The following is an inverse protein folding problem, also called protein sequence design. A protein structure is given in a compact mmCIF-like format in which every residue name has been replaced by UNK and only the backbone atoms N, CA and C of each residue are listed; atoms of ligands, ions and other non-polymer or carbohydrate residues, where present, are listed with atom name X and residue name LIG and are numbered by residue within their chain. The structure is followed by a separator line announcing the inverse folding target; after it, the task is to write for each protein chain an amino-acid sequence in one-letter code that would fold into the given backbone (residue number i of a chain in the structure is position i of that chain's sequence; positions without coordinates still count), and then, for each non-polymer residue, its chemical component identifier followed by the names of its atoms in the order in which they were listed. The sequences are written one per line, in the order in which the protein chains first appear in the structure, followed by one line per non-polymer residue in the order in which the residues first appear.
data_IF_819581284145
#
_entry.id   IF_819581284145
#
_cell.length_a   1.000
_cell.length_b   1.000
_cell.length_c   1.000
_cell.angle_alpha   90.00
_cell.angle_beta   90.00
_cell.angle_gamma   90.00
#
_symmetry.space_group_name_H-M   'P 1'
#
loop_
_entity.id
_entity.type
_entity.pdbx_description
1 polymer ?
#
# COMPACT_ATOMS: atom_id res chain seq x y z
N UNK A 1 -14.92 -47.77 76.07
CA UNK A 1 -15.59 -49.41 75.77
C UNK A 1 -15.67 -49.53 74.80
N UNK A 2 -15.12 -50.81 74.06
CA UNK A 2 -15.16 -51.10 73.02
C UNK A 2 -16.21 -51.10 71.68
N UNK A 3 -15.27 -51.20 70.50
CA UNK A 3 -15.15 -51.56 69.18
C UNK A 3 -16.09 -52.51 69.08
N UNK A 4 -16.95 -52.75 67.58
CA UNK A 4 -16.53 -53.43 66.59
C UNK A 4 -16.56 -52.71 65.44
N UNK A 5 -15.53 -52.33 64.51
CA UNK A 5 -14.17 -53.68 63.66
C UNK A 5 -15.10 -54.52 63.21
N UNK A 6 -15.73 -54.53 62.17
CA UNK A 6 -16.26 -55.48 61.11
C UNK A 6 -16.48 -54.72 60.40
N UNK A 7 -16.60 -53.67 59.35
CA UNK A 7 -16.72 -53.23 58.18
C UNK A 7 -15.59 -52.44 57.24
N UNK A 8 -14.50 -52.55 57.53
CA UNK A 8 -13.36 -52.10 57.26
C UNK A 8 -12.27 -53.17 56.56
N UNK A 9 -12.73 -54.11 56.87
CA UNK A 9 -11.93 -55.45 55.90
C UNK A 9 -12.21 -56.23 54.74
N UNK A 10 -13.66 -55.38 54.28
CA UNK A 10 -14.05 -56.28 53.13
C UNK A 10 -13.90 -55.33 51.53
N UNK A 11 -13.44 -54.38 52.02
CA UNK A 11 -13.22 -52.81 51.14
C UNK A 11 -11.46 -52.81 50.78
N UNK A 12 -10.84 -53.35 51.61
CA UNK A 12 -8.98 -53.53 51.08
C UNK A 12 -8.91 -54.81 50.76
N UNK A 13 -9.85 -55.95 50.83
CA UNK A 13 -9.73 -57.30 49.83
C UNK A 13 -10.07 -57.11 48.67
N UNK A 14 -10.72 -56.08 47.77
CA UNK A 14 -11.51 -56.26 46.63
C UNK A 14 -10.33 -54.86 45.71
N UNK A 15 -9.18 -54.52 46.57
CA UNK A 15 -7.89 -53.51 46.00
C UNK A 15 -6.64 -54.37 45.81
N UNK A 16 -6.58 -55.29 46.48
CA UNK A 16 -5.35 -56.18 46.08
C UNK A 16 -5.65 -56.92 45.05
N UNK A 17 -6.74 -57.77 44.83
CA UNK A 17 -7.03 -58.67 43.86
C UNK A 17 -7.11 -57.76 42.16
N UNK A 18 -7.31 -56.48 42.45
CA UNK A 18 -7.54 -56.07 41.06
C UNK A 18 -5.66 -55.59 40.67
N UNK A 19 -4.69 -55.34 41.09
CA UNK A 19 -3.67 -55.21 41.30
C UNK A 19 -2.45 -56.34 41.15
N UNK A 20 -3.26 -57.51 41.42
CA UNK A 20 -2.20 -58.59 40.78
C UNK A 20 -3.09 -59.59 39.54
N UNK A 21 -4.27 -59.07 38.90
CA UNK A 21 -4.35 -59.50 37.54
C UNK A 21 -3.78 -59.15 36.46
N UNK A 22 -3.68 -57.51 36.88
CA UNK A 22 -3.13 -56.53 35.58
C UNK A 22 -1.94 -56.85 35.38
N UNK A 23 -1.08 -57.70 36.64
CA UNK A 23 0.45 -57.83 36.67
C UNK A 23 0.59 -59.32 35.54
N UNK A 24 -0.29 -60.01 36.08
CA UNK A 24 -0.27 -61.20 35.52
C UNK A 24 -0.63 -61.35 33.81
N UNK A 25 -1.33 -60.51 33.48
CA UNK A 25 -1.95 -60.72 31.88
C UNK A 25 -0.54 -59.60 31.33
N UNK A 26 -0.12 -58.73 31.46
CA UNK A 26 1.41 -58.48 31.03
C UNK A 26 2.50 -58.92 30.77
N UNK A 27 2.57 -60.15 31.61
CA UNK A 27 4.13 -60.97 31.90
C UNK A 27 3.72 -62.37 30.45
N UNK A 28 1.71 -62.38 30.32
CA UNK A 28 2.20 -63.33 29.39
C UNK A 28 1.93 -63.33 27.80
N UNK A 29 1.94 -61.80 27.48
CA UNK A 29 2.22 -61.33 26.18
C UNK A 29 3.28 -61.70 25.53
N UNK A 30 4.26 -60.84 26.28
CA UNK A 30 5.86 -60.71 26.27
C UNK A 30 6.84 -62.21 25.65
N UNK A 31 5.93 -63.41 26.27
CA UNK A 31 6.70 -64.97 25.81
C UNK A 31 6.16 -65.44 24.65
N UNK A 32 5.19 -64.89 23.59
CA UNK A 32 4.50 -65.50 22.54
C UNK A 32 4.70 -64.04 21.24
N UNK A 33 5.52 -63.78 21.12
CA UNK A 33 5.64 -63.44 19.49
C UNK A 33 7.07 -63.68 19.03
N UNK A 34 7.62 -64.26 17.87
CA UNK A 34 8.42 -65.39 17.18
C UNK A 34 9.42 -64.23 17.19
N UNK A 35 11.11 -64.72 16.75
CA UNK A 35 12.04 -63.98 16.32
C UNK A 35 11.85 -63.86 14.79
N UNK A 36 11.17 -62.63 14.14
CA UNK A 36 11.19 -62.56 13.06
C UNK A 36 12.44 -61.61 12.38
N UNK A 37 12.73 -61.13 11.71
CA UNK A 37 14.15 -60.59 11.15
C UNK A 37 13.29 -59.69 10.54
N UNK A 38 12.67 -58.68 11.41
CA UNK A 38 12.82 -57.30 10.39
C UNK A 38 14.22 -56.08 10.88
N UNK A 39 14.50 -56.46 9.80
CA UNK A 39 15.32 -55.76 8.73
C UNK A 39 15.42 -54.29 9.43
N UNK A 40 16.52 -53.91 9.50
CA UNK A 40 17.06 -52.26 10.11
C UNK A 40 16.34 -51.58 8.58
N UNK A 41 14.86 -50.66 8.57
CA UNK A 41 15.16 -49.78 8.05
C UNK A 41 15.07 -48.66 9.24
N UNK A 42 16.41 -48.08 8.63
CA UNK A 42 16.17 -46.40 9.64
C UNK A 42 15.22 -45.55 9.12
N UNK A 43 14.50 -45.85 10.18
CA UNK A 43 13.77 -45.15 10.12
C UNK A 43 13.72 -43.91 11.03
N UNK A 44 14.48 -43.16 10.44
CA UNK A 44 14.50 -41.37 10.12
C UNK A 44 13.67 -41.03 11.29
N UNK A 45 14.28 -41.09 12.85
CA UNK A 45 14.27 -40.35 13.90
C UNK A 45 15.48 -39.13 14.92
N UNK A 46 16.33 -39.24 13.40
CA UNK A 46 16.89 -37.91 13.45
C UNK A 46 16.91 -36.89 12.09
N UNK A 47 15.34 -36.02 11.93
CA UNK A 47 15.24 -35.02 10.90
C UNK A 47 14.55 -34.11 11.83
N UNK A 48 14.79 -33.80 13.07
CA UNK A 48 14.13 -32.38 13.35
C UNK A 48 14.60 -31.86 12.77
N UNK A 49 14.15 -31.06 11.71
CA UNK A 49 14.36 -30.18 10.34
C UNK A 49 15.45 -29.22 10.79
N UNK A 50 16.74 -29.64 10.26
CA UNK A 50 17.74 -28.63 11.25
C UNK A 50 17.85 -27.46 9.62
N UNK A 51 17.18 -27.63 8.60
CA UNK A 51 17.37 -26.55 7.14
C UNK A 51 16.24 -25.33 7.22
N UNK A 52 15.25 -25.62 8.52
CA UNK A 52 14.78 -24.04 8.49
C UNK A 52 15.82 -22.98 8.80
N UNK A 53 16.25 -22.09 8.17
CA UNK A 53 16.49 -20.58 8.16
C UNK A 53 15.91 -20.20 9.21
N UNK A 54 15.77 -20.46 10.78
CA UNK A 54 15.03 -19.31 11.10
C UNK A 54 15.43 -18.37 11.81
N UNK A 55 14.50 -17.94 10.95
CA UNK A 55 14.81 -16.22 10.92
C UNK A 55 14.73 -15.39 12.20
N UNK A 56 15.93 -14.70 13.00
CA UNK A 56 16.37 -14.48 13.84
C UNK A 56 14.77 -13.34 14.59
N UNK A 57 14.49 -13.77 15.68
CA UNK A 57 13.58 -13.29 16.29
C UNK A 57 13.83 -11.91 16.44
N UNK A 58 14.80 -11.16 16.23
CA UNK A 58 15.35 -9.77 16.32
C UNK A 58 15.29 -8.83 15.29
N UNK A 59 15.02 -9.59 14.01
CA UNK A 59 14.46 -9.28 12.54
C UNK A 59 13.51 -8.81 12.55
N UNK A 60 12.41 -9.81 12.98
CA UNK A 60 11.36 -9.94 12.52
C UNK A 60 11.03 -8.55 13.70
N UNK A 61 11.11 -8.54 14.68
CA UNK A 61 10.91 -7.61 15.81
C UNK A 61 11.04 -5.68 15.43
N UNK A 62 12.39 -5.58 14.26
CA UNK A 62 12.62 -4.65 13.69
C UNK A 62 12.21 -4.42 12.59
N UNK A 63 11.56 -5.60 11.72
CA UNK A 63 10.59 -5.18 10.84
C UNK A 63 9.16 -4.98 11.29
N UNK A 64 8.72 -5.17 12.28
CA UNK A 64 7.63 -5.18 13.25
C UNK A 64 7.25 -3.27 13.65
N UNK A 65 8.74 -3.21 14.19
CA UNK A 65 8.84 -1.41 14.38
C UNK A 65 9.16 -1.06 13.51
N UNK A 66 9.65 -1.46 11.99
CA UNK A 66 9.24 -0.54 11.43
C UNK A 66 7.91 -0.48 10.70
N UNK A 67 7.37 -1.03 10.05
CA UNK A 67 6.18 -1.27 9.62
C UNK A 67 5.00 -0.41 10.72
N UNK A 68 5.10 -0.64 11.90
CA UNK A 68 4.49 -0.14 12.89
C UNK A 68 4.32 1.38 12.69
N UNK A 69 5.88 2.20 12.14
CA UNK A 69 6.06 3.59 11.65
C UNK A 69 5.56 3.89 10.77
N UNK A 70 5.39 3.07 9.65
CA UNK A 70 4.92 3.46 8.29
C UNK A 70 3.19 3.46 8.30
N UNK A 71 2.88 2.44 9.44
CA UNK A 71 0.99 2.86 9.49
C UNK A 71 1.04 3.99 9.77
N UNK A 72 1.96 4.41 11.28
CA UNK A 72 1.11 5.60 11.98
C UNK A 72 1.59 6.85 11.26
N UNK A 73 2.56 6.77 10.35
CA UNK A 73 2.90 8.12 9.32
C UNK A 73 1.95 7.99 8.43
N UNK A 74 1.11 6.93 7.38
CA UNK A 74 0.01 6.38 6.52
C UNK A 74 -0.89 7.44 6.97
N UNK A 75 -1.63 6.91 8.28
CA UNK A 75 -2.39 7.44 9.10
C UNK A 75 -2.59 8.81 9.74
N UNK A 76 -1.12 9.44 9.36
CA UNK A 76 -0.92 11.08 9.54
C UNK A 76 -1.11 11.73 7.92
N UNK A 77 -0.74 11.38 7.47
CA UNK A 77 -0.46 11.98 5.82
C UNK A 77 -1.83 11.51 5.38
N UNK A 78 -2.90 10.67 6.05
CA UNK A 78 -4.37 10.55 5.48
C UNK A 78 -5.29 11.82 6.16
N UNK A 79 -5.21 11.91 7.20
CA UNK A 79 -5.43 12.67 8.58
C UNK A 79 -4.97 14.45 7.52
N UNK A 80 -3.80 14.51 7.32
CA UNK A 80 -3.41 15.99 6.42
C UNK A 80 -3.99 15.71 4.92
N UNK A 81 -3.78 14.76 3.84
CA UNK A 81 -4.86 15.26 2.98
C UNK A 81 -5.98 15.20 3.36
N UNK A 82 -6.86 14.96 4.03
CA UNK A 82 -8.14 14.93 4.16
C UNK A 82 -8.47 16.63 4.87
N UNK A 83 -7.76 17.19 5.45
CA UNK A 83 -7.89 18.47 6.02
C UNK A 83 -7.03 19.52 4.63
N UNK A 84 -6.52 18.95 4.16
CA UNK A 84 -6.29 19.83 2.83
C UNK A 84 -7.35 19.67 1.79
N UNK A 85 -7.86 18.40 1.41
CA UNK A 85 -8.97 18.57 0.96
C UNK A 85 -10.40 19.04 1.36
N UNK A 86 -10.38 19.21 2.22
CA UNK A 86 -11.41 20.28 2.79
C UNK A 86 -11.84 21.40 2.47
N UNK A 87 -10.32 21.86 2.67
CA UNK A 87 -9.80 23.37 1.85
C UNK A 87 -9.54 23.88 1.01
N UNK A 88 -9.41 22.94 -0.05
CA UNK A 88 -9.41 23.00 -1.50
C UNK A 88 -10.82 23.21 -2.51
N UNK A 89 -11.19 22.13 -1.89
CA UNK A 89 -12.85 21.42 -1.91
C UNK A 89 -13.49 23.19 -2.36
N UNK A 90 -13.87 23.74 -1.51
CA UNK A 90 -14.68 24.69 -1.01
C UNK A 90 -14.23 26.07 -2.28
N UNK A 91 -12.88 25.87 -2.71
CA UNK A 91 -12.60 26.82 -3.84
C UNK A 91 -12.53 25.96 -5.11
N UNK A 92 -12.80 24.72 -5.08
CA UNK A 92 -13.28 24.26 -6.00
C UNK A 92 -14.69 24.30 -6.93
N UNK A 93 -14.90 23.88 -5.99
CA UNK A 93 -16.72 24.20 -6.27
C UNK A 93 -16.85 25.90 -6.24
N UNK A 94 -16.20 26.91 -5.70
CA UNK A 94 -16.30 27.85 -5.81
C UNK A 94 -15.91 28.73 -7.76
N UNK A 95 -15.06 28.02 -7.84
CA UNK A 95 -14.28 28.24 -9.20
C UNK A 95 -15.41 27.75 -10.49
N UNK A 96 -16.28 26.77 -10.23
CA UNK A 96 -16.51 26.08 -11.54
C UNK A 96 -17.76 27.55 -11.81
N UNK A 97 -18.37 28.13 -11.26
CA UNK A 97 -19.17 29.53 -11.18
C UNK A 97 -18.39 30.09 -12.46
N UNK A 98 -16.93 30.56 -12.55
CA UNK A 98 -16.43 31.14 -13.41
C UNK A 98 -16.12 30.92 -14.48
N UNK A 99 -16.04 29.58 -15.13
CA UNK A 99 -15.61 29.24 -16.65
C UNK A 99 -16.75 28.87 -17.22
N UNK A 100 -17.97 28.07 -16.73
CA UNK A 100 -19.11 28.18 -17.25
C UNK A 100 -20.13 29.33 -17.84
N UNK A 101 -19.94 30.25 -18.17
CA UNK A 101 -19.88 31.78 -18.75
C UNK A 101 -19.67 31.33 -20.46
N UNK A 102 -18.47 31.66 -19.91
CA UNK A 102 -17.22 30.81 -21.19
C UNK A 102 -17.37 29.79 -22.09
N UNK A 103 -18.05 28.82 -21.69
CA UNK A 103 -18.22 27.79 -22.23
C UNK A 103 -19.59 27.83 -22.71
N UNK A 104 -20.67 28.29 -22.07
CA UNK A 104 -21.83 28.80 -22.57
C UNK A 104 -21.62 29.69 -23.67
N UNK A 105 -20.98 30.97 -23.82
CA UNK A 105 -21.06 31.81 -25.00
C UNK A 105 -20.18 31.30 -26.31
N UNK A 106 -18.68 30.32 -25.64
CA UNK A 106 -18.33 29.84 -26.50
C UNK A 106 -18.42 28.25 -27.64
N UNK A 107 -18.99 27.78 -26.51
CA UNK A 107 -19.10 26.52 -26.69
C UNK A 107 -18.01 25.84 -26.24
N UNK A 108 -17.95 24.08 -26.44
CA UNK A 108 -16.48 23.25 -26.53
C UNK A 108 -16.41 22.63 -27.60
N UNK A 109 -15.68 22.91 -28.24
CA UNK A 109 -15.16 22.42 -29.27
C UNK A 109 -14.45 21.11 -29.38
N UNK A 110 -14.08 20.19 -28.82
CA UNK A 110 -12.94 19.38 -28.58
C UNK A 110 -12.37 18.35 -29.94
N UNK A 111 -12.85 18.74 -31.12
CA UNK A 111 -12.44 17.71 -32.72
C UNK A 111 -12.06 19.29 -33.40
N UNK A 112 -11.91 20.41 -33.24
CA UNK A 112 -11.48 21.23 -33.97
C UNK A 112 -10.00 20.85 -34.56
N UNK A 113 -9.79 20.38 -35.81
CA UNK A 113 -8.32 20.10 -36.19
C UNK A 113 -7.78 21.23 -37.01
N UNK A 114 -6.37 21.65 -35.94
CA UNK A 114 -5.66 22.79 -36.62
C UNK A 114 -4.20 22.02 -36.35
N UNK A 115 -3.66 22.87 -36.93
CA UNK A 115 -1.77 22.59 -37.33
C UNK A 115 -1.14 22.91 -36.12
N UNK A 116 -1.68 23.83 -35.59
CA UNK A 116 -0.63 23.86 -34.10
C UNK A 116 -1.23 23.67 -32.50
N UNK A 117 -1.16 22.35 -32.51
CA UNK A 117 -1.98 21.95 -30.87
C UNK A 117 -1.09 21.77 -29.64
N UNK A 118 -1.36 22.49 -28.72
CA UNK A 118 -0.93 22.72 -27.56
C UNK A 118 -1.42 22.03 -26.47
N UNK A 119 -0.60 21.16 -26.06
CA UNK A 119 -1.49 20.30 -24.92
C UNK A 119 -0.57 20.71 -22.99
N UNK A 120 -1.87 21.55 -22.93
CA UNK A 120 -1.46 21.61 -21.22
C UNK A 120 -1.61 20.56 -19.98
N UNK A 121 -0.73 19.78 -19.88
CA UNK A 121 -0.76 19.32 -19.12
C UNK A 121 -0.49 19.07 -17.46
N UNK A 122 -1.34 19.18 -16.25
CA UNK A 122 -1.53 20.02 -15.12
C UNK A 122 -1.23 18.38 -14.56
N UNK A 123 -0.44 18.30 -13.33
CA UNK A 123 -0.02 17.27 -12.74
C UNK A 123 0.33 17.99 -11.23
N UNK A 124 0.75 16.95 -10.10
CA UNK A 124 0.96 17.17 -8.90
C UNK A 124 2.80 17.37 -8.92
N UNK A 125 3.25 18.12 -8.22
CA UNK A 125 4.32 18.45 -7.95
C UNK A 125 5.28 16.98 -6.75
N UNK A 126 4.59 16.76 -5.79
CA UNK A 126 4.22 15.75 -4.73
C UNK A 126 4.06 13.95 -5.45
N UNK A 127 4.44 13.40 -4.72
CA UNK A 127 3.66 12.32 -5.44
C UNK A 127 3.15 11.25 -4.35
N UNK A 128 2.64 10.13 -4.41
CA UNK A 128 1.78 9.47 -3.13
C UNK A 128 0.39 10.00 -3.23
N UNK A 129 -0.04 10.02 -4.69
CA UNK A 129 -1.00 10.56 -5.01
C UNK A 129 -1.90 9.39 -5.87
N UNK A 130 -1.61 7.96 -5.95
CA UNK A 130 -1.91 6.95 -6.59
C UNK A 130 -1.88 7.55 -8.21
N UNK A 131 -2.41 6.74 -8.56
CA UNK A 131 -2.63 6.29 -10.28
C UNK A 131 -3.03 8.04 -11.33
N UNK A 132 -3.04 9.28 -10.15
CA UNK A 132 -3.61 10.65 -10.62
C UNK A 132 -2.76 10.86 -12.17
N UNK A 133 -1.22 11.22 -11.45
CA UNK A 133 -0.25 11.64 -12.35
C UNK A 133 -0.36 10.72 -13.45
N UNK A 134 -0.35 9.34 -13.77
CA UNK A 134 -0.18 8.64 -14.68
C UNK A 134 -1.45 8.60 -15.79
N UNK A 135 -2.59 8.66 -15.04
CA UNK A 135 -3.94 8.53 -15.89
C UNK A 135 -3.58 10.02 -16.99
N UNK A 136 -3.21 11.32 -15.98
CA UNK A 136 -3.08 12.68 -16.85
C UNK A 136 -2.17 12.70 -17.79
N UNK A 137 -1.49 12.30 -17.64
CA UNK A 137 0.15 11.64 -19.06
C UNK A 137 -0.38 10.73 -20.10
N UNK A 138 -1.00 10.13 -19.70
CA UNK A 138 -1.96 8.66 -20.59
C UNK A 138 -3.04 9.25 -21.29
N UNK A 139 -3.22 10.31 -21.18
CA UNK A 139 -4.81 11.11 -21.63
C UNK A 139 -3.91 11.79 -22.92
N UNK A 140 -2.58 12.52 -22.05
CA UNK A 140 -1.90 13.54 -22.62
C UNK A 140 -1.37 12.96 -24.18
N UNK A 141 -0.69 11.64 -23.62
CA UNK A 141 -0.32 11.12 -24.76
C UNK A 141 -1.32 10.59 -25.98
N UNK A 142 -2.63 10.40 -25.40
CA UNK A 142 -3.66 9.90 -26.55
C UNK A 142 -3.27 10.69 -27.40
N UNK A 143 -3.99 12.20 -26.68
CA UNK A 143 -4.35 13.52 -27.63
C UNK A 143 -2.88 14.05 -28.43
N UNK A 144 -1.55 13.22 -27.93
CA UNK A 144 -0.74 13.99 -28.87
C UNK A 144 -0.58 13.33 -29.76
N UNK A 145 -1.07 11.88 -30.00
CA UNK A 145 -1.03 10.83 -30.72
C UNK A 145 -2.10 11.16 -31.97
N UNK A 146 -3.28 11.63 -31.95
CA UNK A 146 -4.49 11.67 -32.33
C UNK A 146 -4.42 12.91 -33.25
N UNK A 147 -3.63 13.76 -33.01
CA UNK A 147 -3.24 15.19 -33.22
C UNK A 147 -1.79 15.38 -34.00
N UNK A 148 -1.09 14.11 -34.07
CA UNK A 148 0.50 14.17 -35.09
C UNK A 148 0.31 13.57 -35.91
N UNK A 149 0.07 14.36 -37.19
CA UNK A 149 0.11 14.21 -38.78
C UNK A 149 1.32 14.84 -39.12
N UNK A 150 1.60 14.39 -40.78
CA UNK A 150 2.82 15.17 -41.30
C UNK A 150 2.83 17.01 -41.80
N UNK A 151 1.67 17.87 -41.14
CA UNK A 151 1.87 18.80 -41.24
C UNK A 151 0.68 19.28 -40.44
N UNK A 152 1.13 18.86 -39.01
CA UNK A 152 0.89 19.10 -37.51
C UNK A 152 1.95 19.24 -36.82
N UNK A 153 1.88 20.19 -36.03
CA UNK A 153 2.04 20.35 -35.16
C UNK A 153 2.16 20.02 -33.50
N UNK A 154 2.43 19.30 -32.76
CA UNK A 154 2.20 19.12 -31.43
C UNK A 154 3.01 19.25 -30.29
N UNK A 155 2.98 20.60 -29.13
CA UNK A 155 3.92 20.51 -28.18
C UNK A 155 3.08 20.14 -27.06
N UNK A 156 3.93 20.09 -25.95
CA UNK A 156 3.81 20.07 -24.94
C UNK A 156 3.92 21.01 -23.83
N UNK A 157 2.65 21.73 -22.68
CA UNK A 157 2.95 22.29 -22.08
C UNK A 157 3.40 21.64 -20.61
N UNK A 158 4.19 21.52 -19.58
CA UNK A 158 3.35 21.09 -18.55
C UNK A 158 3.81 21.54 -17.02
N UNK A 159 2.85 21.25 -16.32
CA UNK A 159 2.84 21.83 -15.04
C UNK A 159 2.36 20.74 -14.17
N UNK A 160 3.97 20.84 -13.76
CA UNK A 160 4.31 20.19 -12.05
C UNK A 160 5.33 19.41 -12.50
N UNK A 161 5.80 18.76 -11.50
CA UNK A 161 7.41 17.67 -11.58
C UNK A 161 6.96 16.29 -12.22
N UNK A 162 5.73 15.81 -11.81
CA UNK A 162 5.60 14.17 -11.99
C UNK A 162 5.35 14.56 -13.71
N UNK A 163 4.37 15.30 -14.08
CA UNK A 163 3.95 15.21 -15.59
C UNK A 163 5.55 15.20 -16.70
N UNK A 164 6.42 15.94 -15.63
CA UNK A 164 7.46 16.35 -16.26
C UNK A 164 8.30 15.03 -16.60
N UNK A 165 8.70 14.27 -15.03
CA UNK A 165 9.68 13.22 -15.14
C UNK A 165 8.93 12.01 -16.27
N UNK A 166 7.74 12.47 -16.48
CA UNK A 166 6.91 10.82 -17.37
C UNK A 166 7.22 10.88 -18.89
N UNK A 167 7.09 12.25 -19.09
CA UNK A 167 6.96 12.96 -20.72
C UNK A 167 8.66 12.95 -20.96
N UNK A 168 9.40 13.63 -20.05
CA UNK A 168 10.32 13.43 -20.83
C UNK A 168 11.16 12.26 -21.27
N UNK A 169 10.84 11.48 -20.85
CA UNK A 169 11.30 9.98 -21.42
C UNK A 169 10.86 9.63 -22.88
N UNK A 170 9.45 10.00 -23.42
CA UNK A 170 9.01 9.65 -24.29
C UNK A 170 8.86 11.23 -25.70
N UNK A 171 8.66 12.20 -25.30
CA UNK A 171 8.36 13.29 -25.92
C UNK A 171 9.56 14.24 -25.56
N UNK A 172 10.81 14.21 -25.50
CA UNK A 172 11.30 15.56 -24.69
C UNK A 172 11.85 16.43 -25.85
N UNK A 173 11.90 16.09 -26.79
CA UNK A 173 11.76 17.26 -27.91
C UNK A 173 10.43 18.44 -28.01
N UNK A 174 9.38 17.54 -27.94
CA UNK A 174 8.12 18.51 -27.73
C UNK A 174 7.51 19.21 -26.63
N UNK A 175 8.92 19.03 -25.86
CA UNK A 175 8.23 19.82 -24.84
C UNK A 175 8.66 21.78 -24.27
N UNK A 176 8.08 22.41 -25.00
CA UNK A 176 8.44 23.77 -24.62
C UNK A 176 8.56 24.57 -23.11
N UNK A 177 7.97 24.57 -22.87
CA UNK A 177 7.61 24.72 -21.06
C UNK A 177 7.63 24.08 -19.91
N UNK A 178 7.96 24.18 -19.16
CA UNK A 178 7.55 23.09 -17.98
C UNK A 178 7.82 24.46 -16.45
N UNK A 179 6.57 24.04 -15.81
CA UNK A 179 6.37 24.96 -14.48
C UNK A 179 6.16 24.09 -13.56
N UNK A 180 6.71 23.96 -12.17
CA UNK A 180 6.62 23.55 -11.17
C UNK A 180 6.77 24.72 -9.61
N UNK A 181 6.26 23.68 -8.42
CA UNK A 181 6.04 24.27 -7.37
C UNK A 181 4.53 25.14 -7.31
N UNK A 182 3.57 24.61 -8.20
CA UNK A 182 2.30 25.13 -8.09
C UNK A 182 2.01 25.12 -7.10
N UNK A 183 2.33 24.19 -5.55
CA UNK A 183 1.51 23.34 -4.42
C UNK A 183 1.91 24.06 -3.49
N UNK A 184 3.38 24.95 -3.35
CA UNK A 184 3.92 25.28 -2.38
C UNK A 184 3.01 26.11 -1.45
N UNK A 185 2.06 27.32 -2.36
CA UNK A 185 1.20 28.17 -1.53
C UNK A 185 -0.22 28.15 -1.81
N UNK A 186 -1.23 28.18 -1.07
CA UNK A 186 -2.18 28.55 -1.12
C UNK A 186 -2.88 28.83 -2.85
N UNK A 187 -3.16 28.01 -3.68
CA UNK A 187 -3.32 28.49 -5.50
C UNK A 187 -4.47 29.37 -5.00
N UNK A 188 -4.35 30.79 -5.55
CA UNK A 188 -4.31 31.96 -5.75
C UNK A 188 -4.68 32.49 -7.44
N UNK A 189 -5.69 33.22 -8.18
CA UNK A 189 -6.34 33.58 -9.59
C UNK A 189 -4.93 34.17 -10.04
N UNK A 190 -4.54 35.13 -8.92
CA UNK A 190 -3.04 36.42 -9.52
C UNK A 190 -1.76 34.94 -9.78
N UNK A 191 -1.76 34.45 -9.36
CA UNK A 191 -0.64 33.15 -9.72
C UNK A 191 -1.01 32.66 -10.72
N UNK A 192 -2.12 32.00 -11.36
CA UNK A 192 -2.58 31.29 -12.07
C UNK A 192 -2.47 32.11 -13.47
N UNK A 193 -2.64 33.41 -13.19
CA UNK A 193 -2.79 34.51 -13.94
C UNK A 193 -1.10 34.88 -14.81
N UNK A 194 -0.63 34.82 -13.57
CA UNK A 194 1.02 35.08 -14.56
C UNK A 194 1.34 33.91 -15.01
N UNK A 195 1.33 32.42 -14.80
CA UNK A 195 1.28 31.27 -15.27
C UNK A 195 0.58 31.67 -16.83
N UNK A 196 -0.52 31.75 -17.10
CA UNK A 196 -1.47 31.62 -17.98
C UNK A 196 -0.50 32.73 -19.01
N UNK A 197 -0.33 33.79 -18.81
CA UNK A 197 0.32 34.85 -19.61
C UNK A 197 1.59 34.74 -20.10
N UNK A 198 2.76 33.63 -19.07
CA UNK A 198 3.79 33.25 -19.73
C UNK A 198 4.01 32.21 -20.44
N UNK A 199 2.71 31.21 -20.19
CA UNK A 199 2.43 30.22 -21.85
C UNK A 199 1.66 31.16 -22.85
N UNK A 200 0.72 32.27 -23.08
CA UNK A 200 0.38 32.86 -24.09
C UNK A 200 1.57 33.70 -24.02
N UNK A 201 2.82 33.96 -23.90
CA UNK A 201 4.01 34.91 -24.68
C UNK A 201 4.65 33.74 -24.89
N UNK A 202 5.06 32.79 -24.56
CA UNK A 202 6.14 31.98 -24.87
C UNK A 202 6.11 30.74 -26.19
N UNK A 203 4.71 30.54 -26.54
CA UNK A 203 3.96 29.28 -27.07
C UNK A 203 2.90 30.22 -27.93
N UNK A 204 3.14 29.89 -29.41
CA UNK A 204 2.02 29.89 -30.35
C UNK A 204 1.31 28.60 -30.26
N UNK A 205 0.01 28.91 -30.11
CA UNK A 205 -1.21 28.07 -30.84
C UNK A 205 -2.41 28.33 -31.50
N UNK A 206 -2.37 27.64 -31.75
CA UNK A 206 -3.92 27.37 -32.85
C UNK A 206 -5.15 26.74 -31.69
N UNK A 207 -5.11 25.89 -31.42
CA UNK A 207 -5.79 25.09 -30.15
C UNK A 207 -5.15 24.58 -28.50
N UNK A 208 -5.73 24.99 -27.79
CA UNK A 208 -5.02 24.69 -26.27
C UNK A 208 -5.63 23.99 -25.92
N UNK A 209 -5.27 23.06 -25.43
CA UNK A 209 -5.74 21.55 -24.67
C UNK A 209 -5.25 21.15 -23.59
N UNK A 210 -6.29 21.92 -22.13
CA UNK A 210 -5.38 21.24 -20.69
C UNK A 210 -5.98 20.18 -20.59
N UNK A 211 -5.45 19.05 -20.06
CA UNK A 211 -5.20 18.10 -19.76
C UNK A 211 -5.58 17.89 -17.81
N UNK A 212 -6.80 17.84 -17.25
CA UNK A 212 -6.81 17.87 -15.88
C UNK A 212 -7.73 16.42 -15.24
N UNK A 213 -7.82 16.13 -13.95
CA UNK A 213 -8.74 15.73 -13.58
C UNK A 213 -9.87 16.42 -12.49
N UNK A 214 -10.57 16.05 -13.23
CA UNK A 214 -12.23 16.62 -12.38
C UNK A 214 -12.89 16.02 -11.55
N UNK A 215 -12.54 16.86 -10.12
CA UNK A 215 -13.01 15.98 -9.01
C UNK A 215 -14.58 15.89 -8.78
N UNK A 216 -15.10 14.58 -8.49
CA UNK A 216 -16.27 13.85 -8.62
C UNK A 216 -16.20 13.33 -7.19
N UNK A 217 -15.49 12.83 -6.65
CA UNK A 217 -15.84 12.60 -5.37
C UNK A 217 -14.12 12.11 -4.85
N UNK A 218 -13.91 11.82 -3.38
CA UNK A 218 -12.59 11.30 -2.60
C UNK A 218 -12.47 9.84 -3.39
N UNK A 219 -12.99 9.28 -3.86
CA UNK A 219 -12.68 7.80 -4.72
C UNK A 219 -12.73 8.23 -6.54
N UNK A 220 -13.56 8.68 -6.85
CA UNK A 220 -13.66 8.76 -7.90
C UNK A 220 -13.14 10.31 -8.70
N UNK A 221 -12.29 10.60 -9.78
CA UNK A 221 -11.95 11.48 -10.49
C UNK A 221 -12.13 11.04 -11.91
N UNK A 222 -12.62 12.18 -13.02
CA UNK A 222 -12.69 12.05 -13.72
C UNK A 222 -11.62 12.85 -15.19
N UNK A 223 -10.52 12.12 -15.68
CA UNK A 223 -9.41 13.03 -16.56
C UNK A 223 -10.18 13.77 -17.22
N UNK A 224 -10.38 14.84 -17.86
CA UNK A 224 -11.22 16.13 -18.40
C UNK A 224 -9.96 16.44 -19.37
N UNK A 225 -10.48 17.15 -20.59
CA UNK A 225 -9.76 17.33 -21.13
C UNK A 225 -10.72 18.86 -22.10
N UNK A 226 -10.11 19.87 -21.40
CA UNK A 226 -11.08 21.51 -21.88
C UNK A 226 -10.07 21.74 -22.99
N UNK A 227 -11.03 22.44 -24.15
CA UNK A 227 -10.45 23.37 -25.21
C UNK A 227 -10.36 24.52 -25.35
N UNK A 228 -9.76 25.37 -25.59
CA UNK A 228 -9.43 27.03 -25.58
C UNK A 228 -8.96 27.45 -26.92
N UNK A 229 -9.68 27.95 -27.72
CA UNK A 229 -8.97 27.98 -29.41
C UNK A 229 -8.05 29.68 -29.23
N UNK A 230 -7.69 29.77 -29.95
CA UNK A 230 -6.58 31.08 -30.59
C UNK A 230 -8.07 32.25 -30.94
N UNK A 231 -7.77 33.62 -30.65
CA UNK A 231 -8.64 34.51 -31.35
C UNK A 231 -8.54 34.31 -32.73
N UNK A 232 -8.22 34.41 -33.45
CA UNK A 232 -7.85 34.16 -34.91
C UNK A 232 -9.25 32.71 -35.28
N UNK A 233 -8.85 31.53 -34.78
CA UNK A 233 -9.31 30.41 -35.10
C UNK A 233 -10.86 30.36 -34.52
N UNK A 234 -11.08 31.01 -33.82
CA UNK A 234 -12.64 31.69 -33.34
C UNK A 234 -13.25 32.26 -34.08
N UNK A 235 -12.84 33.20 -34.71
CA UNK A 235 -13.16 34.11 -35.95
C UNK A 235 -13.40 33.55 -36.66
N UNK A 236 -12.56 33.06 -37.17
CA UNK A 236 -12.70 31.90 -38.31
C UNK A 236 -13.93 30.88 -38.55
N UNK A 237 -14.04 30.46 -36.97
CA UNK A 237 -15.45 29.68 -36.86
C UNK A 237 -16.76 29.93 -36.45
N UNK A 238 -16.49 31.20 -35.52
CA UNK A 238 -17.17 32.28 -35.65
C UNK A 238 -18.17 32.69 -37.00
N UNK A 239 -17.97 32.63 -38.07
CA UNK A 239 -17.79 33.35 -39.96
C UNK A 239 -18.21 32.00 -40.52
N UNK A 240 -17.37 31.25 -40.24
CA UNK A 240 -18.06 29.63 -40.21
C UNK A 240 -19.43 28.92 -40.48
N UNK A 241 -20.33 29.65 -39.19
CA UNK A 241 -21.87 29.73 -39.14
C UNK A 241 -21.86 28.22 -37.81
N UNK A 242 -20.89 28.20 -37.09
CA UNK A 242 -21.61 27.01 -35.99
C UNK A 242 -21.82 27.61 -34.40
N UNK A 243 -22.07 27.14 -33.76
CA UNK A 243 -22.26 27.51 -32.07
C UNK A 243 -21.65 29.09 -31.66
N UNK A 244 -20.48 29.55 -32.70
CA UNK A 244 -20.29 30.51 -32.37
C UNK A 244 -20.56 32.02 -33.02
N UNK A 245 -21.49 31.28 -34.33
CA UNK A 245 -22.01 32.58 -34.70
C UNK A 245 -22.91 32.99 -34.06
N UNK A 246 -23.54 32.82 -32.89
CA UNK A 246 -24.26 33.40 -32.23
C UNK A 246 -24.04 35.10 -31.13
N UNK A 247 -22.70 34.70 -31.28
CA UNK A 247 -21.65 35.86 -31.36
C UNK A 247 -22.32 37.51 -31.40
N UNK A 248 -22.87 37.12 -32.75
CA UNK A 248 -23.03 38.35 -33.91
C UNK A 248 -24.40 39.04 -33.10
N UNK A 249 -25.23 37.87 -31.90
CA UNK A 249 -26.33 38.63 -31.53
C UNK A 249 -26.48 39.48 -29.87
N UNK A 250 -24.97 39.86 -29.88
CA UNK A 250 -24.50 40.71 -28.59
C UNK A 250 -23.90 41.70 -29.49
N UNK A 251 -24.82 42.50 -28.89
CA UNK A 251 -24.11 44.17 -29.12
C UNK A 251 -22.87 44.30 -27.67
N UNK A 252 -21.82 44.74 -28.33
CA UNK A 252 -20.29 45.08 -28.02
C UNK A 252 -20.47 46.48 -27.43
N UNK A 253 -20.45 46.48 -25.84
CA UNK A 253 -20.35 47.91 -25.09
C UNK A 253 -18.93 48.54 -25.29
N UNK A 254 -18.23 49.86 -26.00
CA UNK A 254 -17.18 50.06 -26.04
C UNK A 254 -16.62 50.62 -27.79
N UNK A 255 -15.77 51.46 -26.92
CA UNK A 255 -14.69 51.87 -28.37
C UNK A 255 -13.96 51.27 -29.10
N UNK A 256 -13.76 49.96 -28.44
CA UNK A 256 -12.97 49.10 -29.13
C UNK A 256 -13.58 47.93 -30.25
N UNK A 257 -13.11 47.78 -31.24
CA UNK A 257 -12.96 46.45 -32.58
C UNK A 257 -13.34 45.06 -31.49
N UNK A 258 -14.40 45.09 -32.36
CA UNK A 258 -14.63 43.79 -32.03
C UNK A 258 -13.71 42.49 -32.26
N UNK A 259 -12.84 42.24 -32.55
CA UNK A 259 -11.67 41.55 -32.66
C UNK A 259 -10.93 41.80 -31.49
N UNK A 260 -10.45 43.17 -31.20
CA UNK A 260 -9.81 42.94 -30.00
C UNK A 260 -10.67 42.77 -28.48
N UNK A 261 -11.64 43.03 -28.13
CA UNK A 261 -12.57 42.65 -27.54
C UNK A 261 -12.84 40.97 -26.97
N UNK A 262 -12.65 40.33 -28.75
CA UNK A 262 -12.45 38.70 -28.70
C UNK A 262 -11.39 38.30 -28.56
N UNK A 263 -10.21 39.08 -28.64
CA UNK A 263 -8.54 38.84 -28.11
C UNK A 263 -9.09 38.98 -26.58
N UNK A 264 -8.90 40.11 -26.11
CA UNK A 264 -9.29 40.16 -24.39
C UNK A 264 -9.87 39.07 -23.63
N UNK A 265 -10.82 38.17 -24.46
CA UNK A 265 -11.83 37.48 -23.79
C UNK A 265 -11.21 36.10 -24.06
N UNK A 266 -11.29 35.76 -24.70
CA UNK A 266 -10.20 34.79 -25.48
C UNK A 266 -9.26 34.33 -24.30
N UNK A 267 -8.05 35.30 -23.78
CA UNK A 267 -7.30 35.29 -22.40
C UNK A 267 -7.67 35.36 -21.56
N UNK A 268 -8.72 36.15 -21.09
CA UNK A 268 -9.61 35.59 -19.83
C UNK A 268 -10.14 34.29 -19.86
N UNK A 269 -11.03 33.94 -20.92
CA UNK A 269 -11.00 32.40 -20.74
C UNK A 269 -10.28 31.87 -20.37
N UNK A 270 -8.98 31.61 -20.75
CA UNK A 270 -7.82 30.85 -20.63
C UNK A 270 -7.51 30.84 -19.46
N UNK A 271 -7.26 32.02 -18.61
CA UNK A 271 -7.00 32.20 -17.38
C UNK A 271 -8.18 31.89 -16.74
N UNK A 272 -8.99 31.93 -17.10
CA UNK A 272 -10.71 31.52 -15.85
C UNK A 272 -10.02 29.50 -16.05
N UNK A 273 -10.09 29.32 -17.19
CA UNK A 273 -10.36 27.79 -17.58
C UNK A 273 -9.28 27.41 -16.70
N UNK A 274 -7.78 27.87 -17.05
CA UNK A 274 -6.94 27.14 -16.02
C UNK A 274 -6.87 26.90 -14.79
N UNK A 275 -7.39 28.15 -14.09
CA UNK A 275 -6.96 28.36 -12.62
C UNK A 275 -8.36 26.77 -12.18
N UNK A 276 -9.15 26.90 -12.89
CA UNK A 276 -10.50 25.73 -12.81
C UNK A 276 -9.65 24.42 -12.64
N UNK A 277 -8.99 24.25 -13.76
CA UNK A 277 -8.60 23.48 -14.05
C UNK A 277 -7.22 22.94 -12.97
N UNK A 278 -6.58 23.98 -12.40
CA UNK A 278 -5.11 23.65 -11.40
C UNK A 278 -6.37 23.21 -9.86
N UNK A 279 -7.38 24.02 -9.78
CA UNK A 279 -7.79 23.60 -8.63
C UNK A 279 -8.65 22.27 -8.70
N UNK A 280 -9.35 21.81 -9.58
CA UNK A 280 -9.81 20.34 -9.87
C UNK A 280 -8.95 19.22 -9.57
N UNK A 281 -7.41 19.78 -9.87
CA UNK A 281 -6.29 18.60 -10.23
C UNK A 281 -6.03 18.43 -8.39
N UNK A 282 -5.55 19.46 -8.23
CA UNK A 282 -5.46 19.66 -6.95
C UNK A 282 -6.20 19.17 -5.91
N UNK A 283 -8.10 19.21 -6.21
CA UNK A 283 -8.69 18.79 -5.19
C UNK A 283 -8.57 16.94 -5.45
N UNK A 284 -8.52 16.77 -6.63
CA UNK A 284 -8.37 15.42 -7.08
C UNK A 284 -7.21 14.63 -6.70
N UNK A 285 -6.18 15.46 -6.23
CA UNK A 285 -4.39 14.86 -6.18
C UNK A 285 -4.77 14.20 -4.33
N UNK A 286 -5.20 15.49 -3.56
CA UNK A 286 -5.70 15.18 -2.05
C UNK A 286 -6.98 14.13 -1.95
N UNK A 287 -7.78 14.00 -2.97
CA UNK A 287 -9.04 12.95 -2.96
C UNK A 287 -7.46 11.43 -2.95
N UNK A 288 -6.92 11.26 -4.12
CA UNK A 288 -6.49 10.02 -4.47
C UNK A 288 -5.29 9.51 -3.59
N UNK A 289 -4.69 10.78 -3.04
CA UNK A 289 -3.55 10.77 -1.50
C UNK A 289 -4.39 10.45 -0.62
N UNK A 290 -5.43 10.37 -0.23
CA UNK A 290 -5.80 10.86 1.12
C UNK A 290 -6.85 8.53 1.03
N UNK A 291 -6.68 8.14 -0.45
CA UNK A 291 -7.51 6.99 -0.76
C UNK A 291 -6.60 6.26 -0.97
N UNK A 292 -4.93 6.71 -0.93
CA UNK A 292 -3.49 5.90 -1.52
C UNK A 292 -3.11 5.73 0.01
N UNK A 293 -2.75 6.62 1.06
CA UNK A 293 -2.38 6.37 2.35
C UNK A 293 -3.38 5.70 3.50
N UNK A 294 -4.86 5.40 3.00
CA UNK A 294 -5.53 4.40 3.69
C UNK A 294 -5.63 2.63 3.36
N UNK A 295 -5.64 2.75 2.07
CA UNK A 295 -4.71 1.40 1.29
C UNK A 295 -4.14 1.15 2.08
N UNK A 296 -2.96 1.90 1.81
CA UNK A 296 -1.56 1.51 2.50
C UNK A 296 -1.49 1.39 4.19
N UNK A 297 -2.26 2.25 4.40
CA UNK A 297 -1.90 2.03 6.16
C UNK A 297 -2.94 0.62 6.64
N UNK A 298 -3.84 0.31 5.52
CA UNK A 298 -4.78 -1.13 5.53
C UNK A 298 -3.59 -2.50 5.51
N UNK A 299 -3.02 -1.84 4.46
CA UNK A 299 -2.21 -2.79 4.23
C UNK A 299 -0.69 -3.35 5.00
N UNK A 300 0.10 -1.94 5.85
CA UNK A 300 0.61 -2.25 6.93
C UNK A 300 0.01 -2.51 8.00
N UNK A 301 -1.30 -3.00 8.60
CA UNK A 301 -2.13 -3.54 9.10
C UNK A 301 -2.02 -4.98 9.42
N UNK A 302 -2.21 -5.36 7.90
CA UNK A 302 -2.27 -7.18 7.49
C UNK A 302 -0.84 -7.39 7.81
N UNK A 303 -0.17 -6.56 7.05
CA UNK A 303 1.14 -7.46 7.20
C UNK A 303 2.46 -7.36 8.72
N UNK A 304 1.33 -6.26 9.67
CA UNK A 304 1.50 -6.42 11.07
C UNK A 304 1.24 -7.11 11.91
N UNK A 305 -0.38 -8.00 11.52
CA UNK A 305 -0.68 -9.31 12.50
C UNK A 305 -0.04 -10.24 11.49
N UNK A 306 0.15 -10.85 10.34
CA UNK A 306 1.02 -11.84 9.72
C UNK A 306 2.54 -11.82 10.35
N UNK A 307 3.10 -10.68 10.67
CA UNK A 307 4.47 -10.78 11.67
C UNK A 307 4.45 -10.99 12.85
N UNK A 308 3.36 -10.70 13.48
CA UNK A 308 2.86 -11.01 14.82
C UNK A 308 2.83 -12.29 14.93
N UNK A 309 1.99 -13.14 14.24
CA UNK A 309 2.09 -14.45 14.35
C UNK A 309 2.92 -15.16 13.95
N UNK A 310 3.61 -15.07 13.01
CA UNK A 310 5.36 -15.45 13.04
C UNK A 310 6.29 -15.46 13.50
N UNK A 311 6.25 -14.31 14.83
CA UNK A 311 7.06 -13.44 15.89
C UNK A 311 6.67 -14.82 17.20
N UNK A 312 5.10 -14.79 17.10
CA UNK A 312 4.79 -15.60 17.82
C UNK A 312 4.97 -17.16 17.82
N UNK A 313 4.89 -17.41 16.32
CA UNK A 313 5.21 -18.96 16.10
C UNK A 313 6.70 -19.70 16.20
N UNK A 314 7.64 -18.20 15.80
CA UNK A 314 9.44 -18.52 16.10
C UNK A 314 9.62 -18.39 17.55
N UNK A 315 9.15 -17.62 18.42
CA UNK A 315 8.97 -17.14 20.25
C UNK A 315 8.48 -18.79 20.97
N UNK A 316 7.76 -19.55 20.31
CA UNK A 316 7.25 -20.90 20.76
C UNK A 316 8.19 -21.81 20.34
N UNK A 317 8.53 -22.14 18.92
CA UNK A 317 9.60 -23.14 18.87
C UNK A 317 10.83 -23.05 19.18
N UNK A 318 11.42 -21.52 19.56
CA UNK A 318 13.02 -21.28 20.11
C UNK A 318 12.76 -21.78 21.84
N UNK A 319 11.24 -21.48 22.26
CA UNK A 319 10.82 -21.93 23.88
C UNK A 319 10.73 -23.22 23.85
N UNK A 320 10.19 -24.07 22.80
CA UNK A 320 10.03 -25.60 22.69
C UNK A 320 11.37 -26.45 22.46
N UNK A 321 12.77 -25.87 22.38
CA UNK A 321 13.97 -26.38 21.98
C UNK A 321 14.56 -26.38 23.17
N UNK A 322 14.35 -25.09 23.53
CA UNK A 322 15.05 -24.77 24.71
C UNK A 322 14.89 -25.87 25.85
N UNK A 323 13.23 -26.02 26.00
CA UNK A 323 12.55 -26.96 27.16
C UNK A 323 13.29 -28.53 26.70
N UNK A 324 13.23 -28.70 25.36
CA UNK A 324 13.94 -30.23 25.07
C UNK A 324 14.61 -30.34 25.24
N UNK A 325 16.07 -29.09 25.12
CA UNK A 325 17.45 -29.12 25.51
C UNK A 325 17.48 -29.66 26.40
N UNK A 326 17.07 -28.81 27.53
CA UNK A 326 16.58 -29.37 29.07
C UNK A 326 16.57 -30.22 29.27
N UNK A 327 15.70 -30.91 28.68
CA UNK A 327 15.05 -32.56 29.33
C UNK A 327 16.53 -33.14 28.93
N UNK A 328 16.80 -33.39 27.91
CA UNK A 328 18.33 -34.21 27.71
C UNK A 328 19.03 -34.18 28.26
N UNK A 329 19.08 -32.97 28.59
CA UNK A 329 20.46 -32.59 29.89
C UNK A 329 20.41 -33.35 31.24
N UNK A 330 18.94 -33.24 31.84
CA UNK A 330 18.69 -33.44 32.68
C UNK A 330 18.71 -35.27 32.64
N UNK A 331 18.27 -35.67 31.45
CA UNK A 331 18.11 -37.23 31.45
C UNK A 331 20.10 -37.55 31.41
N UNK A 332 20.48 -36.86 30.87
CA UNK A 332 21.81 -37.38 30.48
C UNK A 332 22.61 -37.08 31.94
N UNK A 333 22.32 -36.24 32.87
CA UNK A 333 22.67 -35.93 33.92
C UNK A 333 22.52 -37.43 35.34
N UNK A 334 21.27 -37.84 35.06
CA UNK A 334 20.72 -38.98 35.61
C UNK A 334 21.73 -40.04 35.48
N UNK A 335 21.44 -40.41 34.07
CA UNK A 335 22.79 -41.33 33.30
C UNK A 335 24.21 -41.46 34.05
N UNK A 336 24.68 -39.80 34.10
CA UNK A 336 25.93 -39.51 34.56
C UNK A 336 25.77 -40.28 35.66
N UNK A 337 25.09 -39.49 36.88
CA UNK A 337 25.35 -39.93 38.66
C UNK A 337 24.62 -41.49 38.67
N UNK A 338 24.18 -42.12 37.84
CA UNK A 338 23.80 -43.69 37.44
C UNK A 338 25.10 -44.61 37.32
N UNK A 339 25.99 -44.23 36.42
CA UNK A 339 27.31 -44.96 35.67
C UNK A 339 28.10 -44.69 36.93
N UNK A 340 28.44 -43.25 37.38
CA UNK A 340 29.49 -43.20 38.88
C UNK A 340 28.99 -44.11 39.98
N UNK A 341 27.42 -44.05 39.92
CA UNK A 341 27.53 -45.03 41.18
C UNK A 341 27.52 -47.11 40.60
N UNK A 342 27.58 -47.37 39.62
CA UNK A 342 27.94 -48.62 39.22
C UNK A 342 29.65 -48.80 38.73
N UNK A 343 30.38 -47.58 38.34
CA UNK A 343 31.75 -47.48 38.36
C UNK A 343 32.88 -47.29 39.50
N UNK A 344 31.85 -46.93 40.70
CA UNK A 344 32.38 -47.17 42.09
C UNK A 344 31.88 -48.39 43.08
N UNK A 345 30.91 -49.40 42.24
CA UNK A 345 31.13 -50.75 42.91
C UNK A 345 32.09 -52.00 42.49
N UNK A 346 32.72 -51.44 41.56
CA UNK A 346 33.96 -52.64 41.11
C UNK A 346 35.16 -52.77 41.29
N UNK A 347 35.02 -52.83 42.68
CA UNK A 347 36.10 -53.43 43.36
C UNK A 347 36.25 -53.68 45.32
N UNK A 348 35.79 -55.30 44.90
CA UNK A 348 36.29 -55.84 45.93
C UNK A 348 35.72 -57.49 45.47
N UNK A 349 36.84 -58.28 44.72
CA UNK A 349 36.45 -59.51 44.80
C UNK A 349 36.22 -60.86 45.98
N UNK A 350 35.05 -61.56 45.73
CA UNK A 350 35.03 -62.49 46.57
C UNK A 350 35.03 -62.70 48.30
N UNK A 351 33.62 -63.07 48.16
CA UNK A 351 33.06 -63.50 49.94
C UNK A 351 31.98 -63.86 50.43
N UNK A 352 31.36 -64.92 50.32
CA UNK A 352 29.96 -65.57 50.96
C UNK A 352 29.45 -64.67 52.03
N UNK A 353 28.06 -64.50 51.45
CA UNK A 353 27.15 -63.96 52.65
C UNK A 353 26.24 -63.03 52.19
N UNK A 354 24.61 -63.82 52.15
CA UNK A 354 23.69 -62.89 52.71
C UNK A 354 23.54 -61.96 53.35
N UNK A 355 22.67 -60.70 52.80
CA UNK A 355 22.34 -59.81 53.44
C UNK A 355 21.22 -58.96 52.67
N UNK A 356 20.50 -59.25 53.06
CA UNK A 356 19.21 -58.06 52.73
C UNK A 356 19.85 -56.87 52.83
N UNK A 357 19.24 -55.49 52.72
CA UNK A 357 18.69 -54.12 53.09
C UNK A 357 17.94 -52.95 51.85
N UNK A 358 17.27 -52.24 52.42
CA UNK A 358 15.94 -51.81 51.72
C UNK A 358 16.03 -50.51 51.06
N UNK A 359 15.22 -50.79 49.74
CA UNK A 359 15.12 -49.59 49.10
C UNK A 359 14.18 -48.21 49.94
N UNK A 360 14.85 -46.86 50.13
CA UNK A 360 14.59 -45.99 50.52
C UNK A 360 14.56 -45.23 49.71
N UNK A 361 12.83 -44.88 49.96
CA UNK A 361 11.92 -43.71 49.12
C UNK A 361 12.88 -42.23 49.24
N UNK A 362 13.40 -41.53 48.34
CA UNK A 362 13.68 -39.99 48.73
C UNK A 362 12.47 -39.25 48.05
N UNK A 363 11.21 -38.93 49.37
CA UNK A 363 10.85 -37.79 48.66
C UNK A 363 11.27 -36.54 49.11
N UNK A 364 11.53 -35.62 48.96
CA UNK A 364 10.96 -34.19 49.02
C UNK A 364 11.36 -33.34 47.69
#
# INVERSE_FOLDING_TARGET
MHLPEVQHHLIQGLHEYVCSYVGCILAIIYVYIPSYSFRCSHANREQVFLGARSISTQVVRNRMKSVRNIQKITKAMKMVAASKLRAIQTRAENSRGLWQPFTALLGDIPSVDVKKNVIVTISSDKGLCGGINSTAVKISRGIHKLNSGPEKECKYVILGEKAKAQLVRDSKKDIELSMTELQKNPLNYTQVAVLADDILKNVEFDALRIVFNKFQSVVSFVPTTSTVLSPEVVEREAEAGGKLGELDSYEIEGGETKSEVLQNLAEFQFSCVMFNAVLENACSEQGARMSAMDSSSRNAGDMLDRLTLTYNSTNLISLHVHYQNSSSIHHYRIDRDYFWSISLGGLIQQGSGLLFFPCQMMTK
#
